data_IF_105644452887
#
_entry.id   IF_105644452887
#
_cell.length_a   1.000
_cell.length_b   1.000
_cell.length_c   1.000
_cell.angle_alpha   90.00
_cell.angle_beta   90.00
_cell.angle_gamma   90.00
#
_symmetry.space_group_name_H-M   'P 1'
#
loop_
_entity.id
_entity.type
_entity.pdbx_description
1 polymer ?
#
# COMPACT_ATOMS: atom_id res chain seq x y z
N UNK A 1 11.80 7.89 -51.32
CA UNK A 1 10.47 7.41 -51.97
C UNK A 1 9.50 8.59 -51.60
N UNK A 2 8.86 8.62 -52.14
CA UNK A 2 7.70 10.14 -51.72
C UNK A 2 6.19 8.95 -51.24
N UNK A 3 5.69 8.97 -49.62
CA UNK A 3 4.89 8.22 -49.29
C UNK A 3 3.64 9.20 -49.50
N UNK A 4 2.49 8.32 -49.62
CA UNK A 4 0.95 8.75 -49.95
C UNK A 4 0.31 7.70 -48.32
N UNK A 5 -0.45 9.06 -47.68
CA UNK A 5 -1.17 8.91 -46.38
C UNK A 5 -2.03 7.62 -47.05
N UNK A 6 -2.26 6.24 -46.67
CA UNK A 6 -3.88 5.56 -47.01
C UNK A 6 -5.00 5.70 -46.74
N UNK A 7 -5.40 7.07 -45.96
CA UNK A 7 -6.33 7.00 -45.22
C UNK A 7 -6.71 8.19 -45.88
N UNK A 8 -6.24 9.14 -45.70
CA UNK A 8 -6.19 10.92 -46.57
C UNK A 8 -5.83 11.13 -47.79
N UNK A 9 -4.87 10.59 -48.60
CA UNK A 9 -4.23 10.35 -49.61
C UNK A 9 -2.97 11.63 -49.65
N UNK A 10 -3.28 12.46 -48.66
CA UNK A 10 -1.72 13.52 -48.66
C UNK A 10 -0.31 12.89 -48.83
N UNK A 11 0.58 13.88 -49.65
CA UNK A 11 1.31 13.02 -49.55
C UNK A 11 2.54 13.44 -48.39
N UNK A 12 4.08 12.93 -48.13
CA UNK A 12 5.14 13.31 -47.43
C UNK A 12 5.47 14.94 -47.47
N UNK A 13 5.36 15.16 -49.09
CA UNK A 13 6.00 16.47 -49.23
C UNK A 13 5.14 17.20 -48.56
N UNK A 14 3.73 17.17 -47.98
CA UNK A 14 2.89 18.35 -47.83
C UNK A 14 2.65 18.62 -46.13
N UNK A 15 2.88 16.94 -45.76
CA UNK A 15 2.56 16.65 -44.02
C UNK A 15 3.51 15.63 -43.62
N UNK A 16 3.29 15.62 -42.37
CA UNK A 16 4.67 14.99 -41.52
C UNK A 16 4.13 13.41 -41.27
N UNK A 17 4.71 12.38 -41.74
CA UNK A 17 4.75 11.18 -41.63
C UNK A 17 5.01 10.33 -40.64
N UNK A 18 4.53 9.05 -39.95
CA UNK A 18 4.77 8.40 -38.59
C UNK A 18 3.91 7.25 -38.84
N UNK A 19 5.16 6.34 -39.44
CA UNK A 19 5.58 5.39 -40.29
C UNK A 19 4.41 5.25 -41.40
N UNK A 20 3.87 5.03 -41.83
CA UNK A 20 3.03 4.54 -43.04
C UNK A 20 1.54 5.93 -43.14
N UNK A 21 1.21 6.37 -42.43
CA UNK A 21 0.51 7.50 -42.22
C UNK A 21 0.80 9.19 -41.84
N UNK A 22 -0.06 9.51 -42.31
CA UNK A 22 0.41 10.86 -41.96
C UNK A 22 -0.11 11.15 -40.56
N UNK A 23 0.56 12.37 -40.01
CA UNK A 23 0.52 12.32 -38.13
C UNK A 23 -0.39 12.57 -37.72
N UNK A 24 -1.46 13.63 -38.63
CA UNK A 24 -3.06 13.67 -38.01
C UNK A 24 -3.59 12.13 -38.18
N UNK A 25 -3.75 11.61 -39.18
CA UNK A 25 -4.70 10.31 -39.47
C UNK A 25 -3.99 9.27 -38.11
N UNK A 26 -2.58 9.36 -38.23
CA UNK A 26 -1.93 8.48 -37.26
C UNK A 26 -2.72 8.94 -35.67
N UNK A 27 -2.53 9.80 -35.03
CA UNK A 27 -3.12 10.35 -34.02
C UNK A 27 -4.78 10.57 -33.70
N UNK A 28 -5.53 10.26 -35.12
CA UNK A 28 -6.81 9.86 -34.90
C UNK A 28 -7.39 8.52 -34.74
N UNK A 29 -6.60 7.95 -35.39
CA UNK A 29 -6.33 5.98 -35.25
C UNK A 29 -5.95 5.93 -33.79
N UNK A 30 -5.10 6.62 -33.17
CA UNK A 30 -4.48 6.22 -32.14
C UNK A 30 -5.67 7.03 -30.45
N UNK A 31 -6.21 7.72 -31.07
CA UNK A 31 -7.55 8.62 -30.54
C UNK A 31 -8.78 7.17 -30.31
N UNK A 32 -8.64 6.74 -31.37
CA UNK A 32 -10.10 5.88 -31.39
C UNK A 32 -9.55 4.53 -30.64
N UNK A 33 -8.29 4.16 -30.38
CA UNK A 33 -8.20 2.92 -29.46
C UNK A 33 -7.47 3.33 -27.87
N UNK A 34 -7.82 4.76 -27.83
CA UNK A 34 -7.58 5.13 -26.51
C UNK A 34 -8.36 4.48 -25.37
N UNK A 35 -7.94 4.00 -24.02
CA UNK A 35 -9.10 3.64 -22.81
C UNK A 35 -9.84 4.82 -22.50
N UNK A 36 -11.14 4.18 -22.50
CA UNK A 36 -11.79 5.65 -21.88
C UNK A 36 -11.70 5.74 -20.15
N UNK A 37 -11.41 4.34 -19.46
CA UNK A 37 -11.30 4.57 -18.40
C UNK A 37 -10.22 3.65 -17.75
N UNK A 38 -9.82 3.71 -16.52
CA UNK A 38 -8.99 2.81 -15.82
C UNK A 38 -9.43 2.23 -14.61
N UNK A 39 -9.66 1.20 -13.94
CA UNK A 39 -10.04 1.03 -12.87
C UNK A 39 -9.12 0.71 -11.86
N UNK A 40 -9.48 1.61 -10.65
CA UNK A 40 -8.31 1.38 -9.47
C UNK A 40 -8.62 0.81 -8.15
N UNK A 41 -7.92 -0.28 -7.74
CA UNK A 41 -8.54 -0.71 -6.31
C UNK A 41 -8.51 0.20 -5.22
N UNK A 42 -9.64 0.07 -4.37
CA UNK A 42 -9.18 1.82 -3.59
C UNK A 42 -9.85 1.07 -1.87
N UNK A 43 -8.65 1.12 -1.30
CA UNK A 43 -9.57 0.56 0.11
C UNK A 43 -9.74 1.48 0.98
N UNK A 44 -11.83 0.75 1.11
CA UNK A 44 -12.93 1.57 1.79
C UNK A 44 -12.39 2.09 3.31
N UNK A 45 -11.25 1.47 3.85
CA UNK A 45 -10.98 2.61 5.08
C UNK A 45 -10.30 3.33 5.29
N UNK A 46 -8.64 2.44 4.98
CA UNK A 46 -7.55 3.32 5.06
C UNK A 46 -7.38 4.39 3.80
N UNK A 47 -8.38 4.57 2.72
CA UNK A 47 -7.92 5.21 1.35
C UNK A 47 -7.13 4.98 0.49
N UNK A 48 -5.98 4.35 0.77
CA UNK A 48 -5.21 3.17 -0.26
C UNK A 48 -5.49 2.71 -1.56
N UNK A 49 -4.78 2.73 -2.47
CA UNK A 49 -4.86 2.45 -3.57
C UNK A 49 -3.84 1.31 -3.95
N UNK A 50 -4.33 0.12 -4.95
CA UNK A 50 -3.86 -1.23 -5.32
C UNK A 50 -2.87 -0.53 -6.65
N UNK A 51 -1.67 -0.82 -6.37
CA UNK A 51 -0.88 -0.70 -7.43
C UNK A 51 0.20 -2.36 -7.26
N UNK A 52 -0.43 -2.87 -8.70
CA UNK A 52 0.45 -4.25 -8.93
C UNK A 52 0.08 -5.23 -7.40
N UNK A 53 0.79 -5.86 -6.62
CA UNK A 53 0.47 -6.58 -5.60
C UNK A 53 0.38 -5.44 -3.93
N UNK A 54 0.79 -4.04 -4.26
CA UNK A 54 1.18 -2.96 -2.95
C UNK A 54 -0.08 -2.27 -3.25
N UNK A 55 -0.18 -1.69 -1.73
CA UNK A 55 -1.06 -0.90 -1.36
C UNK A 55 -0.98 0.31 -1.15
N UNK A 56 -0.83 1.61 -1.44
CA UNK A 56 0.12 3.10 -1.52
C UNK A 56 -0.84 4.02 -1.25
N UNK A 57 -0.21 5.10 -0.25
CA UNK A 57 -1.08 6.29 -0.45
C UNK A 57 -1.40 6.66 -1.59
N UNK A 58 -3.04 7.44 -1.60
CA UNK A 58 -3.27 8.02 -2.87
C UNK A 58 -2.62 9.30 -2.93
N UNK A 59 -1.51 9.54 -3.67
CA UNK A 59 -0.87 10.69 -4.14
C UNK A 59 -1.05 10.64 -5.53
N UNK A 60 -0.52 12.10 -6.41
CA UNK A 60 -0.25 12.30 -7.76
C UNK A 60 0.57 10.87 -8.30
N UNK A 61 1.86 10.45 -7.92
CA UNK A 61 2.79 10.06 -8.29
C UNK A 61 1.86 8.53 -8.55
N UNK A 62 1.29 7.99 -7.49
CA UNK A 62 0.76 6.59 -7.41
C UNK A 62 -0.35 6.47 -8.08
N UNK A 63 -1.06 7.53 -8.39
CA UNK A 63 -2.42 7.61 -9.68
C UNK A 63 -1.96 7.45 -10.35
N UNK A 64 -0.94 8.18 -11.02
CA UNK A 64 -0.35 8.18 -12.25
C UNK A 64 0.19 6.85 -12.64
N UNK A 65 0.74 5.86 -11.81
CA UNK A 65 0.94 4.29 -12.30
C UNK A 65 0.12 3.64 -11.97
N UNK A 66 -0.93 4.20 -11.11
CA UNK A 66 -1.97 3.10 -11.41
C UNK A 66 -2.81 2.74 -12.29
N UNK A 67 -2.94 4.45 -12.89
CA UNK A 67 -3.69 4.48 -14.11
C UNK A 67 -2.74 3.64 -15.43
N UNK A 68 -1.48 4.06 -15.20
CA UNK A 68 -0.57 3.58 -16.49
C UNK A 68 -0.61 2.11 -16.42
N UNK A 69 -0.62 1.49 -15.46
CA UNK A 69 -0.75 -0.14 -14.89
C UNK A 69 -2.53 -0.59 -15.65
N UNK A 70 -2.86 0.34 -15.13
CA UNK A 70 -4.61 -0.25 -15.38
C UNK A 70 -4.89 -0.21 -17.02
N UNK A 71 -4.21 0.81 -17.59
CA UNK A 71 -4.76 1.11 -18.97
C UNK A 71 -3.37 0.13 -19.86
N UNK A 72 -2.46 -0.21 -19.46
CA UNK A 72 -1.76 -1.25 -19.79
C UNK A 72 -0.19 0.10 -20.89
N UNK A 73 -0.57 1.16 -20.56
CA UNK A 73 0.50 2.37 -21.10
C UNK A 73 1.19 3.58 -20.04
N UNK A 74 2.22 4.31 -20.55
CA UNK A 74 2.65 4.84 -19.84
C UNK A 74 1.55 6.71 -19.86
N UNK A 75 1.23 6.86 -19.07
CA UNK A 75 0.53 7.69 -18.96
C UNK A 75 1.06 8.93 -17.78
N UNK A 76 0.92 10.24 -18.17
CA UNK A 76 1.55 11.54 -17.56
C UNK A 76 0.35 12.74 -17.24
N UNK A 77 0.20 12.72 -15.85
CA UNK A 77 -1.29 13.19 -15.10
C UNK A 77 -0.36 14.04 -14.87
N UNK A 78 -1.49 15.26 -15.38
CA UNK A 78 -1.11 17.23 -15.04
C UNK A 78 -2.50 16.89 -14.32
N UNK A 79 -3.65 16.56 -14.50
CA UNK A 79 -4.61 16.97 -13.20
C UNK A 79 -5.71 16.07 -12.81
N UNK A 80 -6.59 15.95 -11.85
CA UNK A 80 -7.83 15.04 -12.03
C UNK A 80 -9.27 16.21 -11.41
N UNK A 81 -10.24 15.97 -12.26
CA UNK A 81 -11.11 16.63 -12.03
C UNK A 81 -12.58 15.71 -12.16
N UNK A 82 -13.48 15.66 -11.30
CA UNK A 82 -14.61 15.14 -10.88
C UNK A 82 -14.30 13.45 -11.45
N UNK A 83 -13.11 12.96 -11.02
CA UNK A 83 -12.76 11.26 -11.13
C UNK A 83 -12.47 11.50 -12.85
N UNK A 84 -11.93 12.22 -13.64
CA UNK A 84 -11.48 12.31 -14.55
C UNK A 84 -9.77 12.38 -14.66
N UNK A 85 -8.73 11.85 -15.26
CA UNK A 85 -7.32 12.26 -14.93
C UNK A 85 -7.58 13.07 -16.67
N UNK A 86 -6.97 14.38 -16.73
CA UNK A 86 -6.40 14.79 -18.12
C UNK A 86 -4.84 14.76 -18.03
N UNK A 87 -4.49 14.28 -19.07
CA UNK A 87 -2.89 13.82 -18.83
C UNK A 87 -2.50 13.32 -20.60
N UNK A 88 -1.57 13.14 -20.59
CA UNK A 88 -0.91 12.40 -21.93
C UNK A 88 -0.57 10.74 -22.13
N UNK A 89 -0.41 10.33 -22.94
CA UNK A 89 -0.77 8.88 -23.09
C UNK A 89 0.35 9.31 -24.58
N UNK A 90 1.27 7.78 -23.73
CA UNK A 90 2.65 7.68 -24.91
C UNK A 90 2.68 6.57 -25.51
N UNK A 91 2.59 6.60 -26.70
CA UNK A 91 2.16 5.44 -27.74
C UNK A 91 3.56 5.54 -28.62
N UNK A 92 3.98 4.83 -28.54
CA UNK A 92 6.23 4.10 -29.11
C UNK A 92 6.83 6.18 -29.04
N UNK A 93 7.15 7.06 -29.81
CA UNK A 93 7.55 8.28 -29.61
C UNK A 93 6.35 9.22 -29.55
N UNK A 94 5.22 9.06 -29.84
CA UNK A 94 3.91 10.03 -29.65
C UNK A 94 3.10 10.63 -28.39
N UNK A 95 3.36 11.76 -28.17
CA UNK A 95 2.92 12.02 -27.19
C UNK A 95 1.32 12.33 -26.91
N UNK A 96 -0.07 11.86 -26.83
CA UNK A 96 -1.08 12.40 -27.33
C UNK A 96 -2.16 12.49 -25.93
N UNK A 97 -3.13 13.79 -25.64
CA UNK A 97 -3.88 14.15 -25.17
C UNK A 97 -4.82 13.51 -24.66
N UNK A 98 -5.50 12.81 -23.85
CA UNK A 98 -5.74 12.30 -23.08
C UNK A 98 -6.83 12.55 -22.12
N UNK A 99 -8.10 12.18 -21.79
CA UNK A 99 -8.68 12.19 -20.62
C UNK A 99 -9.28 10.45 -20.37
N UNK A 100 -8.76 10.25 -18.84
CA UNK A 100 -9.43 8.78 -18.57
C UNK A 100 -10.25 8.73 -17.23
N UNK A 101 -11.37 8.06 -17.84
CA UNK A 101 -12.46 8.29 -16.13
C UNK A 101 -11.78 7.18 -15.19
N UNK A 102 -11.29 7.47 -14.39
CA UNK A 102 -11.15 6.93 -12.85
C UNK A 102 -12.25 6.07 -12.13
N UNK A 103 -12.73 4.60 -12.61
CA UNK A 103 -13.30 3.93 -11.77
C UNK A 103 -12.62 3.16 -10.54
N UNK A 104 -13.00 3.88 -9.23
CA UNK A 104 -12.71 3.25 -8.18
C UNK A 104 -13.27 2.17 -7.43
N UNK A 105 -12.98 1.18 -7.54
CA UNK A 105 -13.60 -0.43 -7.06
C UNK A 105 -13.08 -0.30 -4.99
N UNK A 106 -13.92 -0.15 -4.38
CA UNK A 106 -14.05 -0.38 -3.30
C UNK A 106 -14.13 -1.70 -2.79
N UNK A 107 -12.88 -2.02 -2.39
CA UNK A 107 -12.43 -2.98 -1.26
C UNK A 107 -11.86 -3.01 -0.15
N UNK A 108 -11.29 -4.10 0.45
CA UNK A 108 -10.18 -4.27 1.76
C UNK A 108 -8.89 -4.00 1.21
N UNK A 109 -8.06 -3.66 1.57
CA UNK A 109 -6.52 -3.91 1.49
C UNK A 109 -6.18 -5.49 2.70
N UNK A 110 -5.18 -5.98 2.51
CA UNK A 110 -4.73 -7.32 3.58
C UNK A 110 -5.14 -6.40 4.84
N UNK A 111 -4.57 -5.58 5.58
CA UNK A 111 -4.60 -5.12 6.70
C UNK A 111 -5.77 -4.67 6.99
N UNK A 112 -6.59 -4.32 6.94
CA UNK A 112 -7.76 -3.04 6.77
C UNK A 112 -9.01 -5.02 7.27
N UNK A 113 -8.47 -5.77 6.19
CA UNK A 113 -9.46 -6.93 5.86
C UNK A 113 -9.15 -7.80 7.64
N UNK A 114 -7.49 -7.95 7.83
CA UNK A 114 -7.41 -8.75 8.77
C UNK A 114 -7.72 -7.98 10.25
N UNK A 115 -7.75 -6.84 10.27
CA UNK A 115 -8.34 -5.73 11.48
C UNK A 115 -9.89 -6.23 11.55
N UNK A 116 -10.58 -6.23 10.60
CA UNK A 116 -11.99 -6.53 10.50
C UNK A 116 -12.26 -7.83 10.83
N UNK A 117 -11.50 -8.90 10.79
CA UNK A 117 -11.24 -9.97 11.17
C UNK A 117 -11.26 -10.31 12.67
N UNK A 118 -10.79 -8.95 13.46
CA UNK A 118 -9.96 -9.11 14.93
C UNK A 118 -8.48 -10.57 14.57
N UNK A 119 -8.20 -10.42 13.68
CA UNK A 119 -7.09 -11.09 13.24
C UNK A 119 -5.62 -10.66 14.03
N UNK A 120 -5.04 -11.55 14.71
CA UNK A 120 -3.22 -11.56 15.01
C UNK A 120 -2.99 -12.57 15.92
N UNK A 121 -1.35 -12.76 15.52
CA UNK A 121 -0.43 -13.20 16.40
C UNK A 121 -0.05 -13.29 17.26
N UNK A 122 0.02 -12.19 17.96
CA UNK A 122 1.33 -12.00 19.16
C UNK A 122 0.08 -11.10 19.89
N UNK A 123 0.54 -11.75 21.55
CA UNK A 123 -0.52 -10.51 22.47
C UNK A 123 1.12 -10.25 23.18
N UNK A 124 0.96 -8.63 23.49
CA UNK A 124 1.96 -8.56 23.85
C UNK A 124 1.64 -7.54 25.60
N UNK A 125 2.01 -8.04 26.75
CA UNK A 125 1.95 -7.90 27.88
C UNK A 125 2.50 -7.01 28.68
N UNK A 126 2.26 -5.72 28.30
CA UNK A 126 3.68 -4.41 29.44
C UNK A 126 3.16 -4.78 31.12
N UNK A 127 4.04 -4.88 31.80
CA UNK A 127 3.84 -5.10 33.01
C UNK A 127 4.51 -4.09 33.69
N UNK A 128 4.28 -3.01 35.04
CA UNK A 128 5.31 -1.88 35.56
C UNK A 128 4.69 -0.45 36.14
N UNK A 129 5.28 0.22 36.36
CA UNK A 129 4.85 1.48 36.55
C UNK A 129 3.74 1.86 35.44
N UNK A 130 2.58 2.69 35.67
CA UNK A 130 1.50 3.13 34.74
C UNK A 130 2.69 4.44 33.55
N UNK A 131 3.65 4.90 34.10
CA UNK A 131 4.51 5.69 33.27
C UNK A 131 5.28 4.88 32.51
N UNK A 132 6.12 4.08 32.86
CA UNK A 132 7.51 3.24 32.32
C UNK A 132 6.61 2.76 31.15
N UNK A 133 5.15 1.37 31.44
CA UNK A 133 4.63 0.68 30.58
C UNK A 133 4.02 1.88 29.60
N UNK A 134 3.48 2.73 30.06
CA UNK A 134 3.05 3.93 28.35
C UNK A 134 4.37 4.03 27.73
N UNK A 135 5.63 4.55 28.19
CA UNK A 135 6.68 4.96 27.58
C UNK A 135 7.02 4.22 26.96
N UNK A 136 6.90 2.75 27.36
CA UNK A 136 7.54 1.67 26.52
C UNK A 136 6.62 1.22 25.49
N UNK A 137 5.19 1.72 25.84
CA UNK A 137 4.49 1.08 24.59
C UNK A 137 4.52 1.79 23.39
N UNK A 138 4.48 3.26 23.68
CA UNK A 138 4.88 4.55 22.48
C UNK A 138 5.80 4.13 21.90
N UNK A 139 7.02 3.65 22.49
CA UNK A 139 8.35 3.13 21.83
C UNK A 139 8.22 1.85 20.77
N UNK A 140 7.84 1.25 21.20
CA UNK A 140 7.08 -0.18 20.42
C UNK A 140 6.38 0.50 19.30
N UNK A 141 5.56 0.93 19.58
CA UNK A 141 3.93 1.86 18.41
C UNK A 141 4.95 2.51 17.44
N UNK A 142 5.63 3.25 17.74
CA UNK A 142 6.64 4.25 16.79
C UNK A 142 7.73 2.72 16.19
N UNK A 143 7.63 2.41 16.65
CA UNK A 143 8.85 1.20 16.26
C UNK A 143 8.28 -0.31 15.14
N UNK A 144 7.03 -0.50 15.21
CA UNK A 144 6.99 -1.26 14.52
C UNK A 144 6.55 -1.31 13.62
N UNK A 145 6.67 -2.09 12.06
CA UNK A 145 7.17 -1.51 10.79
C UNK A 145 5.99 -2.95 10.11
N UNK A 146 5.45 -2.56 9.06
CA UNK A 146 5.18 -3.86 8.14
C UNK A 146 3.92 -4.31 8.92
N UNK A 147 3.15 -4.10 10.33
CA UNK A 147 2.37 -4.86 10.76
C UNK A 147 1.36 -3.68 11.31
N UNK A 148 0.26 -4.38 12.24
CA UNK A 148 -0.66 -3.49 12.77
C UNK A 148 -0.89 -3.71 14.28
N UNK A 149 -1.23 -2.33 15.25
CA UNK A 149 -2.15 -2.93 16.62
C UNK A 149 -3.49 -2.94 16.34
N UNK A 150 -3.94 -4.37 16.70
CA UNK A 150 -5.41 -4.23 16.55
C UNK A 150 -6.33 -3.61 17.85
N UNK A 151 -5.81 -3.73 19.30
CA UNK A 151 -6.29 -3.37 20.29
C UNK A 151 -4.90 -2.92 20.66
N UNK A 152 -5.50 -1.91 21.74
CA UNK A 152 -4.44 -1.96 22.78
C UNK A 152 -5.56 -1.17 23.96
N UNK A 153 -4.95 -2.18 25.11
CA UNK A 153 -5.89 -2.03 26.53
C UNK A 153 -5.47 -2.35 27.81
N UNK A 154 -5.82 -1.15 28.34
CA UNK A 154 -5.86 -1.04 29.86
C UNK A 154 -5.94 -1.98 30.81
N UNK A 155 -4.90 -2.24 31.07
CA UNK A 155 -5.03 -3.57 32.20
C UNK A 155 -4.87 -3.06 33.96
N UNK A 156 -5.36 -3.66 35.04
CA UNK A 156 -5.07 -2.89 36.34
C UNK A 156 -3.40 -2.89 36.46
N UNK A 157 -2.33 -3.95 35.72
CA UNK A 157 -1.34 -3.97 36.23
C UNK A 157 -0.48 -3.61 34.35
N UNK A 158 -0.99 -2.70 34.21
CA UNK A 158 0.02 -2.22 32.78
C UNK A 158 -0.66 -2.21 31.55
N UNK A 159 -0.80 -2.59 30.19
CA UNK A 159 -0.55 -2.46 29.18
C UNK A 159 -0.77 -3.98 28.62
N UNK A 160 -1.75 -4.08 27.25
CA UNK A 160 -1.84 -5.46 26.30
C UNK A 160 -2.03 -4.52 25.21
N UNK A 161 -1.70 -5.52 24.15
CA UNK A 161 -1.37 -4.82 22.72
C UNK A 161 -1.12 -6.43 21.97
N UNK A 162 -2.82 -6.40 21.09
CA UNK A 162 -2.66 -7.43 19.76
C UNK A 162 -2.27 -6.99 18.80
N UNK A 163 -1.05 -7.67 18.13
CA UNK A 163 -0.49 -7.66 17.25
C UNK A 163 -0.53 -8.32 16.07
N UNK A 164 -0.54 -8.17 14.55
CA UNK A 164 -1.09 -8.69 13.43
C UNK A 164 -0.19 -9.47 13.11
N UNK A 165 1.23 -9.53 13.51
CA UNK A 165 2.20 -9.81 13.31
C UNK A 165 3.27 -10.47 14.19
N UNK A 166 3.78 -11.66 14.84
CA UNK A 166 4.44 -11.94 15.26
C UNK A 166 6.04 -12.04 14.80
N UNK A 167 6.42 -11.77 14.05
CA UNK A 167 7.85 -11.68 13.40
C UNK A 167 7.68 -10.66 13.33
N UNK A 168 6.98 -9.60 13.17
CA UNK A 168 7.62 -7.90 13.20
C UNK A 168 7.64 -7.90 14.74
N UNK A 169 6.81 -8.43 15.77
CA UNK A 169 6.83 -7.72 17.32
C UNK A 169 8.33 -8.25 17.55
N UNK A 170 8.47 -9.44 17.06
CA UNK A 170 9.77 -10.21 17.21
C UNK A 170 11.08 -9.43 16.80
N UNK A 171 10.89 -8.95 15.70
CA UNK A 171 12.06 -7.80 15.54
C UNK A 171 12.23 -6.46 15.91
N UNK A 172 10.86 -6.17 16.57
CA UNK A 172 10.86 -4.63 17.05
C UNK A 172 11.26 -4.74 18.62
N UNK A 173 10.86 -5.45 18.97
CA UNK A 173 11.32 -5.96 20.32
C UNK A 173 13.08 -6.11 20.39
N UNK A 174 13.64 -6.88 19.45
CA UNK A 174 15.23 -7.00 19.38
C UNK A 174 15.50 -5.72 19.18
N UNK A 175 15.54 -4.64 18.18
CA UNK A 175 15.65 -3.56 17.67
C UNK A 175 16.14 -2.66 18.70
N UNK A 176 14.95 -2.41 19.74
CA UNK A 176 14.96 -2.05 20.72
C UNK A 176 15.27 -2.33 22.18
N UNK A 177 16.42 -3.64 21.67
CA UNK A 177 16.90 -3.96 22.62
C UNK A 177 16.03 -5.01 24.19
N UNK A 178 14.81 -4.95 24.17
CA UNK A 178 13.72 -5.46 25.10
C UNK A 178 13.71 -7.16 25.32
N UNK A 179 14.13 -7.73 26.21
CA UNK A 179 13.58 -9.05 26.62
C UNK A 179 12.45 -9.50 26.91
N UNK A 180 11.64 -9.75 26.22
CA UNK A 180 10.18 -10.14 26.88
C UNK A 180 10.13 -11.95 27.41
N UNK A 181 9.62 -12.20 28.14
CA UNK A 181 9.20 -13.68 27.93
C UNK A 181 8.12 -14.47 27.10
N UNK A 182 8.33 -15.42 26.52
CA UNK A 182 7.42 -15.92 25.60
C UNK A 182 6.55 -17.21 26.18
N UNK A 183 5.52 -17.52 25.83
CA UNK A 183 4.67 -18.49 25.59
C UNK A 183 3.76 -18.83 24.78
N UNK A 184 3.38 -19.82 24.42
CA UNK A 184 2.42 -20.64 22.84
C UNK A 184 1.37 -21.00 23.93
N UNK A 185 0.00 -20.82 23.38
CA UNK A 185 -1.63 -21.32 23.30
C UNK A 185 -1.56 -21.99 21.75
N UNK A 186 -2.29 -22.95 21.88
CA UNK A 186 -2.58 -23.67 20.97
C UNK A 186 -4.47 -22.91 20.62
N UNK A 187 -4.38 -22.19 19.33
CA UNK A 187 -5.74 -21.63 19.09
C UNK A 187 -6.57 -22.65 18.23
N UNK A 188 -5.84 -23.03 17.53
CA UNK A 188 -6.65 -24.33 16.94
C UNK A 188 -5.78 -25.17 15.42
N UNK A 189 -6.56 -25.49 14.75
CA UNK A 189 -6.21 -26.37 13.70
C UNK A 189 -6.51 -25.52 11.83
N UNK A 190 -5.58 -25.18 11.35
CA UNK A 190 -5.99 -24.70 10.12
C UNK A 190 -5.35 -25.72 9.08
N UNK A 191 -5.48 -26.10 7.93
CA UNK A 191 -5.38 -27.48 7.22
C UNK A 191 -4.07 -27.97 7.63
N UNK A 192 -5.30 -28.69 8.43
CA UNK A 192 -4.28 -30.05 9.66
C UNK A 192 -3.01 -29.48 9.98
N UNK A 193 -2.88 -28.41 10.02
CA UNK A 193 -1.55 -27.99 10.95
C UNK A 193 -2.23 -27.21 12.20
N UNK A 194 -1.72 -27.52 13.58
CA UNK A 194 -1.90 -26.52 14.67
C UNK A 194 -1.24 -25.52 14.74
N UNK A 195 -1.90 -24.54 14.78
CA UNK A 195 -2.26 -22.75 14.71
C UNK A 195 -1.88 -22.60 16.63
N UNK A 196 -1.03 -22.13 16.55
CA UNK A 196 -0.52 -21.29 17.90
C UNK A 196 -0.31 -19.82 18.17
N UNK A 197 -0.57 -18.96 19.08
CA UNK A 197 -0.58 -17.83 19.37
C UNK A 197 0.18 -17.76 20.73
N UNK A 198 1.40 -16.56 20.04
CA UNK A 198 2.48 -15.97 21.12
C UNK A 198 2.29 -14.92 22.17
N UNK A 199 1.98 -15.33 23.28
CA UNK A 199 2.45 -14.13 24.11
C UNK A 199 3.37 -13.54 24.48
N UNK A 200 3.94 -12.63 24.69
CA UNK A 200 4.88 -12.28 25.13
C UNK A 200 4.39 -11.49 26.18
N UNK A 201 5.31 -11.39 27.29
CA UNK A 201 5.39 -10.58 29.23
C UNK A 201 6.53 -9.78 29.16
N UNK A 202 6.14 -8.65 29.16
CA UNK A 202 7.82 -7.56 29.29
C UNK A 202 7.48 -6.75 30.23
N UNK A 203 8.78 -7.25 31.22
CA UNK A 203 8.48 -6.39 32.51
C UNK A 203 9.26 -4.94 32.49
N UNK A 204 8.44 -3.72 32.38
CA UNK A 204 9.31 -2.53 32.37
C UNK A 204 9.73 -2.19 33.90
N UNK A 205 11.02 -2.12 33.61
CA UNK A 205 11.87 -2.21 35.12
C UNK A 205 11.93 -0.54 35.55
N UNK A 206 12.31 -0.09 36.46
CA UNK A 206 12.51 1.64 36.59
C UNK A 206 14.02 1.40 36.42
N UNK A 207 14.58 2.43 36.02
CA UNK A 207 16.17 2.32 35.10
C UNK A 207 17.22 2.89 36.51
N UNK A 208 16.42 3.04 37.73
CA UNK A 208 16.65 3.12 39.24
C UNK A 208 17.42 2.04 39.96
N UNK A 209 17.33 0.39 39.19
CA UNK A 209 17.68 -0.57 39.69
C UNK A 209 18.90 -1.42 39.46
N UNK A 210 19.28 -0.26 38.46
CA UNK A 210 20.75 -0.70 37.47
C UNK A 210 22.02 -0.45 38.12
N UNK A 211 22.04 0.86 39.00
CA UNK A 211 23.17 1.45 39.76
C UNK A 211 23.32 0.78 41.57
N UNK A 212 22.78 -0.33 41.47
CA UNK A 212 23.05 -0.59 42.75
C UNK A 212 23.86 -2.48 43.04
N UNK A 213 24.53 -2.50 42.09
CA UNK A 213 25.48 -3.45 42.17
C UNK A 213 26.91 -3.42 41.26
N UNK A 214 27.80 -2.56 41.75
CA UNK A 214 29.24 -2.79 41.94
C UNK A 214 29.64 -3.15 43.26
#
# INVERSE_FOLDING_TARGET
>A
VEKICPICGRSSKEVEFIGEFCKDCYLEKIKQKLPNYAEIKKCKKCGRIKIGNEWLEENKENLEEAISKSIGSKFELKEIKNNIAFGFIYFDKVKVEASIKIKFIKTLCREDFLKTSRYYEAKLQLRGSEEEVEKVSQMIEKSLRNTYILEKKKEKNGIDLLIGSREELEKTLRILGLKAQRTFSLVGMKNGKRVYRATYILRCEDDKAQNNKH
#
